data_IF_741698901587
#
_entry.id   IF_741698901587
#
_cell.length_a   1.000
_cell.length_b   1.000
_cell.length_c   1.000
_cell.angle_alpha   90.00
_cell.angle_beta   90.00
_cell.angle_gamma   90.00
#
_symmetry.space_group_name_H-M   'P 1'
#
loop_
_entity.id
_entity.type
_entity.pdbx_description
1 polymer ?
#
# COMPACT_ATOMS: atom_id res chain seq x y z
N UNK A 1 -5.29 -5.11 21.39
CA UNK A 1 -6.62 -4.76 20.81
C UNK A 1 -6.94 -5.67 20.13
N UNK A 2 -7.76 -7.02 20.00
CA UNK A 2 -8.51 -7.59 19.00
C UNK A 2 -9.78 -6.57 18.03
N UNK A 3 -9.08 -6.29 16.94
CA UNK A 3 -10.23 -6.07 15.97
C UNK A 3 -11.42 -6.94 15.99
N UNK A 4 -12.85 -6.59 16.00
CA UNK A 4 -13.49 -7.38 15.34
C UNK A 4 -13.42 -7.89 13.69
N UNK A 5 -12.84 -8.78 13.00
CA UNK A 5 -13.22 -8.87 11.53
C UNK A 5 -11.91 -8.55 10.86
N UNK A 6 -10.85 -7.77 11.83
CA UNK A 6 -9.81 -7.52 11.37
C UNK A 6 -8.72 -8.87 11.47
N UNK A 7 -7.88 -8.70 10.21
CA UNK A 7 -6.57 -9.16 10.31
C UNK A 7 -5.75 -9.52 11.54
N UNK A 8 -6.16 -10.28 12.31
CA UNK A 8 -5.09 -10.36 13.22
C UNK A 8 -3.36 -11.03 12.97
N UNK A 9 -2.52 -10.69 13.19
CA UNK A 9 -0.89 -11.04 12.91
C UNK A 9 -0.93 -12.51 14.10
N UNK A 10 -1.35 -13.51 13.18
CA UNK A 10 -1.16 -14.77 13.71
C UNK A 10 -0.21 -15.84 12.85
N UNK A 11 0.01 -17.04 13.47
CA UNK A 11 0.91 -18.03 13.09
C UNK A 11 0.47 -18.41 12.10
N UNK A 12 1.77 -17.88 11.18
CA UNK A 12 1.86 -18.14 9.25
C UNK A 12 1.04 -16.54 8.32
N UNK A 13 1.17 -15.47 9.08
CA UNK A 13 0.43 -14.23 8.47
C UNK A 13 1.77 -13.44 9.01
N UNK A 14 2.72 -13.65 8.17
CA UNK A 14 4.05 -12.42 7.71
C UNK A 14 3.37 -11.16 7.57
N UNK A 15 3.91 -9.97 7.23
CA UNK A 15 4.14 -8.78 7.11
C UNK A 15 3.71 -9.31 5.06
N UNK A 16 4.60 -9.85 4.77
CA UNK A 16 4.94 -10.44 3.38
C UNK A 16 3.18 -10.97 2.73
N UNK A 17 2.94 -11.73 3.72
CA UNK A 17 1.48 -12.19 3.09
C UNK A 17 0.22 -11.23 3.55
N UNK A 18 0.61 -10.48 4.62
CA UNK A 18 -0.25 -8.88 4.55
C UNK A 18 -0.38 -8.11 3.83
N UNK A 19 0.28 -8.06 3.05
CA UNK A 19 0.73 -6.69 1.95
C UNK A 19 0.17 -7.47 0.62
N UNK A 20 0.62 -8.73 0.64
CA UNK A 20 0.31 -9.41 -0.82
C UNK A 20 -1.82 -9.47 -0.60
N UNK A 21 -2.41 -9.96 0.04
CA UNK A 21 -3.50 -9.59 0.67
C UNK A 21 -3.72 -8.12 0.94
N UNK A 22 -3.39 -7.55 1.09
CA UNK A 22 -4.12 -5.87 0.99
C UNK A 22 -3.79 -5.48 -0.41
N UNK A 23 -2.56 -5.80 -1.24
CA UNK A 23 -2.40 -5.22 -2.60
C UNK A 23 -3.10 -6.04 -3.46
N UNK A 24 -3.52 -7.49 -3.51
CA UNK A 24 -3.96 -8.65 -4.32
C UNK A 24 -5.24 -8.47 -4.06
N UNK A 25 -6.09 -7.55 -3.15
CA UNK A 25 -7.62 -7.68 -3.00
C UNK A 25 -8.37 -6.43 -3.78
N UNK A 26 -7.23 -5.33 -4.44
CA UNK A 26 -7.91 -4.29 -4.85
C UNK A 26 -7.85 -5.14 -6.32
N UNK A 27 -6.75 -6.01 -6.77
CA UNK A 27 -6.84 -6.82 -7.81
C UNK A 27 -7.90 -7.82 -8.40
N UNK A 28 -8.26 -7.99 -7.68
CA UNK A 28 -9.05 -8.81 -7.15
C UNK A 28 -10.79 -8.54 -7.42
N UNK A 29 -10.66 -7.43 -6.59
CA UNK A 29 -12.20 -6.56 -6.75
C UNK A 29 -12.39 -6.20 -8.23
N UNK A 30 -11.51 -6.01 -9.04
CA UNK A 30 -11.03 -5.67 -10.34
C UNK A 30 -12.02 -6.48 -11.52
N UNK A 31 -11.04 -8.22 -10.75
CA UNK A 31 -11.30 -9.06 -11.91
C UNK A 31 -12.87 -9.43 -11.71
N UNK A 32 -13.83 -9.94 -10.20
CA UNK A 32 -14.83 -9.78 -9.88
C UNK A 32 -15.46 -9.23 -10.58
N UNK A 33 -15.39 -7.58 -10.64
CA UNK A 33 -16.34 -6.67 -11.49
C UNK A 33 -16.25 -7.27 -12.67
N UNK A 34 -14.95 -7.89 -13.55
CA UNK A 34 -14.97 -8.16 -15.08
C UNK A 34 -15.66 -9.35 -15.15
N UNK A 35 -16.00 -9.80 -13.81
CA UNK A 35 -16.41 -11.42 -14.57
C UNK A 35 -18.07 -11.32 -14.09
N UNK A 36 -18.80 -10.60 -12.99
CA UNK A 36 -19.63 -10.17 -12.91
C UNK A 36 -20.33 -9.94 -14.00
N UNK A 37 -19.69 -8.63 -14.67
CA UNK A 37 -19.88 -7.77 -16.33
C UNK A 37 -20.01 -8.96 -17.44
N UNK A 38 -19.32 -10.08 -17.81
CA UNK A 38 -18.96 -10.97 -18.49
C UNK A 38 -20.36 -12.15 -18.31
N UNK A 39 -20.72 -11.75 -17.01
CA UNK A 39 -21.74 -13.29 -16.97
C UNK A 39 -22.98 -12.57 -16.67
N UNK A 40 -23.61 -10.96 -16.99
CA UNK A 40 -24.51 -9.98 -16.66
C UNK A 40 -25.08 -10.42 -15.36
N UNK A 41 -24.61 -11.18 -14.62
CA UNK A 41 -24.83 -11.04 -13.30
C UNK A 41 -23.56 -10.30 -12.36
N UNK A 42 -25.22 -9.63 -11.55
CA UNK A 42 -24.61 -8.29 -10.88
C UNK A 42 -24.67 -8.83 -9.47
N UNK A 43 -23.55 -8.98 -8.69
CA UNK A 43 -23.27 -9.35 -7.66
C UNK A 43 -23.50 -8.06 -6.63
N UNK A 44 -24.64 -7.62 -7.07
CA UNK A 44 -25.23 -6.42 -5.93
C UNK A 44 -25.25 -6.96 -4.91
N UNK A 45 -24.41 -6.91 -3.66
CA UNK A 45 -24.68 -6.74 -2.03
C UNK A 45 -26.05 -6.84 -1.61
N UNK A 46 -26.75 -8.33 -1.86
CA UNK A 46 -27.43 -8.97 -1.23
C UNK A 46 -26.76 -9.12 0.63
N UNK A 47 -27.88 -8.36 1.13
CA UNK A 47 -27.22 -8.22 2.43
C UNK A 47 -26.77 -9.83 2.87
N UNK A 48 -26.89 -11.20 2.10
CA UNK A 48 -25.82 -12.09 2.09
C UNK A 48 -24.23 -11.85 2.21
N UNK A 49 -23.65 -11.08 1.40
CA UNK A 49 -22.60 -10.51 1.24
C UNK A 49 -21.68 -9.58 2.35
N UNK A 50 -22.13 -9.65 3.34
CA UNK A 50 -21.65 -8.63 4.62
C UNK A 50 -20.16 -8.40 4.27
N UNK A 51 -19.74 -8.42 3.76
CA UNK A 51 -18.07 -7.59 3.44
C UNK A 51 -18.22 -6.21 2.17
N UNK A 52 -19.15 -6.91 1.05
CA UNK A 52 -19.44 -5.92 -0.39
C UNK A 52 -20.50 -5.41 0.07
N UNK A 53 -20.75 -4.25 1.04
CA UNK A 53 -22.25 -3.76 0.63
C UNK A 53 -22.64 -1.91 1.15
N UNK A 54 -23.03 -1.26 -0.10
CA UNK A 54 -23.76 -0.11 -0.34
C UNK A 54 -23.02 0.82 0.90
N UNK A 55 -23.40 0.21 1.68
CA UNK A 55 -23.09 1.09 2.95
C UNK A 55 -22.04 1.18 3.92
N UNK A 56 -21.15 -0.53 3.28
CA UNK A 56 -19.93 -0.24 4.09
C UNK A 56 -19.06 0.52 2.72
N UNK A 57 -19.12 0.40 1.34
CA UNK A 57 -18.29 0.90 0.08
C UNK A 57 -18.51 2.60 0.55
N UNK A 58 -19.74 3.18 1.16
CA UNK A 58 -20.08 4.72 1.23
C UNK A 58 -19.30 5.02 2.15
N UNK A 59 -19.33 4.20 3.82
CA UNK A 59 -18.44 4.23 4.87
C UNK A 59 -17.05 4.61 4.68
N UNK A 60 -16.41 3.30 3.77
CA UNK A 60 -15.04 3.26 3.27
C UNK A 60 -14.70 4.46 2.14
N UNK A 61 -15.30 5.15 1.59
CA UNK A 61 -15.47 6.40 1.08
C UNK A 61 -15.47 7.25 1.78
N UNK A 62 -16.32 7.48 2.37
CA UNK A 62 -16.55 8.63 3.68
C UNK A 62 -15.03 8.45 4.77
N UNK A 63 -14.84 7.58 5.35
CA UNK A 63 -13.17 7.26 5.90
C UNK A 63 -11.94 7.87 5.22
N UNK A 64 -12.03 7.38 3.69
CA UNK A 64 -11.08 7.53 2.85
C UNK A 64 -10.71 9.21 3.02
N UNK A 65 -12.25 9.94 2.57
CA UNK A 65 -12.19 11.42 2.43
C UNK A 65 -11.68 12.09 3.98
N UNK A 66 -12.00 11.54 5.13
CA UNK A 66 -11.71 12.09 6.32
C UNK A 66 -10.54 11.92 6.56
N UNK A 67 -9.46 11.09 5.24
CA UNK A 67 -7.79 10.74 5.83
C UNK A 67 -7.22 11.75 4.89
N UNK A 68 -8.25 11.94 3.76
CA UNK A 68 -7.50 12.88 2.83
C UNK A 68 -7.72 14.64 3.71
N UNK A 69 -8.48 14.75 4.20
CA UNK A 69 -8.94 15.94 4.59
C UNK A 69 -7.66 16.53 6.10
N UNK A 70 -8.08 15.18 6.58
CA UNK A 70 -6.78 15.15 7.47
C UNK A 70 -5.09 15.77 7.03
N UNK A 71 -4.68 14.95 6.43
CA UNK A 71 -3.65 15.36 5.49
C UNK A 71 -3.83 16.28 5.25
N UNK A 72 -4.77 17.08 4.03
CA UNK A 72 -4.33 18.49 3.96
C UNK A 72 -3.71 19.36 4.87
N UNK A 73 -4.48 19.44 6.47
CA UNK A 73 -4.33 19.82 7.59
C UNK A 73 -3.06 19.66 8.08
N UNK A 74 -2.59 17.97 8.18
CA UNK A 74 -1.69 17.83 8.89
C UNK A 74 -0.60 16.69 7.84
N UNK A 75 0.06 17.98 6.89
CA UNK A 75 0.81 16.95 5.99
C UNK A 75 2.05 16.01 6.33
N UNK A 76 1.83 15.04 6.04
CA UNK A 76 2.80 14.44 7.09
C UNK A 76 4.27 14.32 5.92
N UNK A 77 4.20 14.54 5.05
CA UNK A 77 5.60 15.09 4.56
C UNK A 77 5.84 16.85 3.79
N UNK A 78 5.80 17.37 4.54
CA UNK A 78 6.10 18.74 4.64
C UNK A 78 7.12 19.20 3.63
N UNK A 79 7.58 20.13 3.00
CA UNK A 79 8.30 20.18 1.97
C UNK A 79 9.49 20.57 2.72
N UNK A 80 10.77 19.46 2.35
CA UNK A 80 12.21 20.20 3.19
C UNK A 80 13.07 20.19 1.62
N UNK A 81 13.83 20.81 2.17
CA UNK A 81 15.54 20.39 1.45
C UNK A 81 15.72 19.50 1.50
N UNK A 82 16.13 18.84 3.10
CA UNK A 82 16.37 17.63 3.48
C UNK A 82 15.93 16.14 2.91
N UNK A 83 17.11 15.45 2.55
CA UNK A 83 16.59 13.98 1.81
C UNK A 83 16.32 13.16 3.35
N UNK A 84 15.15 12.67 3.61
CA UNK A 84 14.86 11.99 4.93
C UNK A 84 14.56 10.64 4.52
N UNK A 85 14.77 9.98 5.49
CA UNK A 85 14.38 8.75 5.35
C UNK A 85 12.91 8.07 5.80
N UNK A 86 11.87 7.85 4.84
CA UNK A 86 10.36 7.26 5.93
C UNK A 86 10.55 6.36 6.89
N UNK A 87 11.38 5.42 6.53
CA UNK A 87 11.53 4.04 7.40
C UNK A 87 12.03 4.69 8.59
N UNK A 88 12.95 5.33 8.74
CA UNK A 88 14.24 5.05 9.87
C UNK A 88 14.37 6.49 10.28
N UNK A 89 13.36 7.89 9.45
CA UNK A 89 13.65 9.26 10.19
C UNK A 89 14.91 9.92 9.71
N UNK A 90 16.01 8.88 9.20
CA UNK A 90 17.41 9.40 9.19
C UNK A 90 17.25 10.58 7.52
N UNK A 91 17.99 11.84 8.26
CA UNK A 91 18.17 12.88 7.24
C UNK A 91 19.59 12.85 6.55
N UNK A 92 19.46 12.83 5.31
CA UNK A 92 20.59 12.62 4.15
C UNK A 92 21.55 14.06 4.48
N UNK A 93 22.72 14.07 4.24
CA UNK A 93 23.82 15.22 4.02
C UNK A 93 23.91 15.29 2.24
N UNK A 94 25.03 15.72 2.61
CA UNK A 94 25.28 16.37 0.66
C UNK A 94 26.19 15.04 0.09
N UNK A 95 26.67 14.55 0.99
CA UNK A 95 27.15 12.59 0.63
C UNK A 95 26.14 11.58 0.16
N UNK A 96 24.64 11.69 0.42
CA UNK A 96 23.69 10.66 -0.28
C UNK A 96 22.99 11.26 -1.59
N UNK A 97 23.72 9.89 -2.53
CA UNK A 97 22.99 10.22 -3.37
C UNK A 97 22.16 9.69 -3.77
N UNK A 98 21.23 9.02 -3.17
CA UNK A 98 19.61 8.37 -3.43
C UNK A 98 19.06 8.20 -4.64
N UNK A 99 19.48 9.33 -5.38
CA UNK A 99 18.73 9.73 -6.76
C UNK A 99 19.57 8.60 -7.82
N UNK A 100 20.72 8.65 -7.43
CA UNK A 100 22.06 7.82 -8.22
C UNK A 100 21.69 6.55 -7.85
N UNK A 101 20.76 5.81 -7.39
CA UNK A 101 21.19 4.43 -6.38
C UNK A 101 21.17 3.48 -7.96
N UNK A 102 20.88 3.63 -8.73
CA UNK A 102 20.93 2.59 -10.08
C UNK A 102 22.19 2.78 -10.45
N UNK A 103 22.36 3.81 -10.59
CA UNK A 103 23.85 4.14 -11.21
C UNK A 103 25.22 3.42 -10.76
N UNK A 104 24.90 4.26 -9.31
CA UNK A 104 26.15 2.83 -8.19
C UNK A 104 25.78 2.04 -7.96
N UNK A 105 24.57 1.42 -8.24
CA UNK A 105 24.55 -0.38 -8.05
C UNK A 105 25.70 -1.08 -9.72
N UNK A 106 25.09 -0.30 -10.28
CA UNK A 106 25.79 -0.50 -11.69
C UNK A 106 27.52 -0.58 -11.54
N UNK A 107 27.81 0.12 -10.80
CA UNK A 107 29.58 0.45 -10.89
C UNK A 107 29.89 -0.73 -9.28
N UNK A 108 28.70 -0.51 -8.52
CA UNK A 108 29.41 -1.92 -7.51
C UNK A 108 29.21 -3.22 -8.62
N UNK A 109 28.61 -3.67 -9.29
CA UNK A 109 28.55 -4.91 -9.69
C UNK A 109 29.74 -4.91 -10.06
N UNK A 110 29.72 -4.09 -11.12
CA UNK A 110 31.34 -3.83 -11.82
C UNK A 110 32.89 -3.80 -11.66
N UNK A 111 32.92 -3.18 -10.27
CA UNK A 111 33.86 -3.79 -8.89
C UNK A 111 34.28 -4.60 -8.58
N UNK A 112 32.63 -5.39 -8.43
CA UNK A 112 32.97 -7.11 -7.63
C UNK A 112 33.50 -7.99 -8.75
N UNK A 113 32.94 -7.52 -10.30
CA UNK A 113 33.36 -8.37 -11.33
C UNK A 113 34.79 -8.59 -11.72
N UNK A 114 35.34 -7.06 -11.77
CA UNK A 114 36.76 -7.07 -11.60
C UNK A 114 37.56 -7.31 -10.85
N UNK A 115 36.98 -7.95 -9.49
CA UNK A 115 38.01 -8.16 -8.33
C UNK A 115 38.02 -9.17 -8.24
N UNK A 116 37.86 -10.49 -9.02
CA UNK A 116 37.86 -11.65 -9.37
C UNK A 116 38.73 -11.83 -10.87
#
# INVERSE_FOLDING_TARGET
MKTFGGLTHGRGVNDSVLARWTQGMTALQHNCYGIEKFCGIDLTSSDQHLKINDSRDQGDNDDCRKKVEWFKHYNPFPENSNLISLSTGVVGDSRINCHMAKEEGILGIKRVEESF
#
